data_IF_942639227094
#
_entry.id   IF_942639227094
#
_cell.length_a   1.000
_cell.length_b   1.000
_cell.length_c   1.000
_cell.angle_alpha   90.00
_cell.angle_beta   90.00
_cell.angle_gamma   90.00
#
_symmetry.space_group_name_H-M   'P 1'
#
loop_
_entity.id
_entity.type
_entity.pdbx_description
1 polymer ?
#
# COMPACT_ATOMS: atom_id res chain seq x y z
N UNK A 1 40.73 22.30 -9.55
CA UNK A 1 41.04 21.33 -8.22
C UNK A 1 39.89 22.00 -6.92
N UNK A 2 38.77 20.96 -6.74
CA UNK A 2 37.80 21.39 -5.75
C UNK A 2 38.57 20.95 -4.39
N UNK A 3 38.63 21.87 -3.38
CA UNK A 3 39.01 21.51 -2.07
C UNK A 3 38.60 20.47 -1.35
N UNK A 4 39.01 19.71 -0.77
CA UNK A 4 38.40 18.70 0.84
C UNK A 4 38.29 19.86 1.80
N UNK A 5 37.50 19.53 1.73
CA UNK A 5 36.13 19.93 3.21
C UNK A 5 37.14 18.87 4.38
N UNK A 6 36.97 19.77 5.53
CA UNK A 6 37.60 19.25 6.92
C UNK A 6 36.68 19.24 7.89
N UNK A 7 35.31 18.51 8.23
CA UNK A 7 34.50 18.37 9.34
C UNK A 7 33.96 16.47 9.24
N UNK A 8 34.03 16.53 10.31
CA UNK A 8 33.61 15.46 10.50
C UNK A 8 32.45 14.90 11.18
N UNK A 9 31.27 16.24 10.67
CA UNK A 9 30.17 16.31 11.16
C UNK A 9 29.07 17.07 10.29
N UNK A 10 29.22 16.63 9.47
CA UNK A 10 28.55 17.05 8.05
C UNK A 10 27.53 15.81 7.77
N UNK A 11 26.33 15.71 8.88
CA UNK A 11 24.79 15.40 8.25
C UNK A 11 24.30 16.13 6.77
N UNK A 12 24.07 15.46 5.58
CA UNK A 12 23.89 15.82 4.88
C UNK A 12 22.35 15.21 4.85
N UNK A 13 21.49 16.49 5.20
CA UNK A 13 20.24 16.44 5.58
C UNK A 13 20.09 16.78 3.44
N UNK A 14 19.54 15.46 3.14
CA UNK A 14 18.88 15.44 1.78
C UNK A 14 17.38 15.39 1.87
N UNK A 15 17.22 16.69 1.46
CA UNK A 15 15.78 17.19 1.08
C UNK A 15 14.13 16.87 2.39
N UNK A 16 13.52 18.43 2.39
CA UNK A 16 12.90 18.68 3.64
C UNK A 16 11.60 18.09 2.96
N UNK A 17 11.46 17.39 1.70
CA UNK A 17 10.49 17.28 1.29
C UNK A 17 10.25 15.78 0.87
N UNK A 18 11.26 14.54 0.99
CA UNK A 18 10.95 13.73 0.61
C UNK A 18 10.84 12.42 2.46
N UNK A 19 9.99 11.42 2.49
CA UNK A 19 9.73 10.94 3.30
C UNK A 19 11.21 9.99 3.91
N UNK A 20 12.00 10.01 3.21
CA UNK A 20 13.60 9.40 3.14
C UNK A 20 14.70 10.12 3.93
N UNK A 21 15.41 9.91 4.90
CA UNK A 21 16.16 10.29 5.87
C UNK A 21 17.68 9.57 5.32
N UNK A 22 18.70 9.95 4.64
CA UNK A 22 19.75 9.27 4.33
C UNK A 22 21.33 9.62 5.77
N UNK A 23 21.80 8.28 6.08
CA UNK A 23 22.20 8.70 7.24
C UNK A 23 24.09 8.47 7.08
N UNK A 24 24.89 8.87 6.72
CA UNK A 24 26.48 8.58 6.67
C UNK A 24 27.19 7.79 8.22
N UNK A 25 27.18 6.81 7.82
CA UNK A 25 28.01 6.38 8.86
C UNK A 25 29.60 6.23 9.01
N UNK A 26 30.53 6.75 9.02
CA UNK A 26 31.83 6.57 8.83
C UNK A 26 31.88 6.56 10.46
N UNK A 27 32.86 5.15 10.50
CA UNK A 27 33.50 4.36 11.84
C UNK A 27 34.88 4.83 12.02
N UNK A 28 35.30 5.63 12.40
CA UNK A 28 36.91 5.10 12.55
C UNK A 28 37.35 4.32 12.80
N UNK A 29 38.59 3.92 11.99
CA UNK A 29 39.64 2.69 12.43
C UNK A 29 39.32 1.64 12.00
N UNK A 30 40.15 1.34 10.76
CA UNK A 30 40.31 0.19 10.06
C UNK A 30 39.37 -0.73 9.35
N UNK A 31 39.38 -1.15 8.16
CA UNK A 31 38.89 -2.20 7.58
C UNK A 31 37.98 -2.15 6.93
N UNK A 32 36.78 -1.10 7.21
CA UNK A 32 34.86 -1.01 7.04
C UNK A 32 35.00 0.19 5.63
N UNK A 33 34.55 -0.73 4.57
CA UNK A 33 33.82 0.26 3.46
C UNK A 33 32.90 1.09 3.95
N UNK A 34 32.25 2.48 3.66
CA UNK A 34 31.74 3.90 3.87
C UNK A 34 30.13 2.62 3.95
N UNK A 35 28.82 2.88 4.93
CA UNK A 35 27.54 2.74 4.33
C UNK A 35 26.48 3.61 4.46
N UNK A 36 25.14 3.26 4.02
CA UNK A 36 24.79 4.27 3.50
C UNK A 36 23.42 3.37 4.15
N UNK A 37 22.82 4.22 5.51
CA UNK A 37 21.43 3.43 6.01
C UNK A 37 20.45 4.23 5.42
N UNK A 38 19.34 4.20 4.44
CA UNK A 38 18.11 4.69 4.43
C UNK A 38 17.31 4.33 5.62
N UNK A 39 16.35 5.58 5.72
CA UNK A 39 15.34 5.32 6.59
C UNK A 39 14.15 6.41 6.35
N UNK A 40 12.95 5.24 6.47
CA UNK A 40 11.83 6.12 6.05
C UNK A 40 10.95 5.54 7.49
N UNK A 41 9.92 7.00 7.86
CA UNK A 41 9.72 7.56 8.71
C UNK A 41 10.35 7.09 10.11
N UNK A 42 11.26 7.22 10.48
CA UNK A 42 11.80 6.83 11.48
C UNK A 42 12.52 5.36 11.38
N UNK A 43 12.33 4.43 10.98
CA UNK A 43 12.68 2.94 10.54
C UNK A 43 13.49 3.05 9.69
N UNK A 44 14.43 1.63 9.68
CA UNK A 44 14.86 1.73 8.67
C UNK A 44 14.82 0.44 7.82
N UNK A 45 14.81 1.18 6.54
CA UNK A 45 14.40 0.63 5.33
C UNK A 45 15.37 -0.23 4.48
N UNK A 46 16.80 0.26 4.61
CA UNK A 46 17.42 -0.20 3.77
C UNK A 46 19.15 0.04 4.50
N UNK A 47 20.29 -1.02 3.72
CA UNK A 47 21.86 -0.36 4.25
C UNK A 47 22.48 -0.69 2.62
N UNK A 48 23.05 0.39 2.38
CA UNK A 48 23.76 0.27 1.02
C UNK A 48 25.54 0.36 1.17
N UNK A 49 25.57 -1.08 0.87
CA UNK A 49 27.90 -0.50 1.62
C UNK A 49 28.27 -0.25 0.18
N UNK A 50 29.06 0.81 0.71
CA UNK A 50 29.61 1.76 -0.39
C UNK A 50 29.13 2.95 -0.33
N UNK A 51 29.73 3.85 -0.60
CA UNK A 51 29.32 4.86 -0.73
C UNK A 51 29.74 5.46 -2.46
N UNK A 52 28.97 5.09 -3.28
CA UNK A 52 28.71 5.41 -4.66
C UNK A 52 27.63 5.93 -4.96
N UNK A 53 27.28 7.38 -4.92
CA UNK A 53 26.46 8.76 -5.70
C UNK A 53 25.42 7.92 -7.00
N UNK A 54 25.78 6.86 -7.80
CA UNK A 54 25.19 6.83 -8.65
C UNK A 54 24.03 5.25 -8.04
N UNK A 55 25.05 4.90 -7.45
CA UNK A 55 24.16 3.23 -6.42
C UNK A 55 23.48 4.18 -5.50
N UNK A 56 23.53 4.90 -4.86
CA UNK A 56 22.81 5.80 -3.90
C UNK A 56 21.63 6.58 -4.38
N UNK A 57 21.70 7.07 -5.56
CA UNK A 57 20.46 8.08 -6.47
C UNK A 57 19.80 6.76 -6.79
N UNK A 58 19.88 5.77 -7.50
CA UNK A 58 19.13 4.97 -7.57
C UNK A 58 18.54 4.28 -7.07
N UNK A 59 19.26 3.57 -5.85
CA UNK A 59 18.18 3.29 -4.33
C UNK A 59 17.13 4.23 -3.70
N UNK A 60 18.02 5.37 -3.43
CA UNK A 60 16.75 6.56 -2.96
C UNK A 60 15.60 6.45 -4.12
N UNK A 61 15.69 6.57 -5.60
CA UNK A 61 14.46 6.66 -6.27
C UNK A 61 13.76 5.62 -5.88
N UNK A 62 14.68 4.34 -5.89
CA UNK A 62 13.61 3.14 -5.66
C UNK A 62 12.52 3.67 -4.26
N UNK A 63 12.51 4.00 -3.31
CA UNK A 63 12.39 4.60 -2.00
C UNK A 63 11.17 5.86 -2.02
N UNK A 64 12.00 6.92 -2.97
CA UNK A 64 11.34 7.61 -3.12
C UNK A 64 10.27 7.65 -4.39
N UNK A 65 9.92 6.62 -4.78
CA UNK A 65 8.83 6.49 -5.89
C UNK A 65 7.75 5.71 -5.16
N UNK A 66 7.99 5.11 -4.39
CA UNK A 66 7.12 3.82 -3.41
C UNK A 66 5.96 4.66 -2.56
N UNK A 67 4.99 5.13 -3.37
CA UNK A 67 3.97 5.12 -2.42
C UNK A 67 3.78 4.49 -1.30
N UNK A 68 3.38 5.08 0.41
CA UNK A 68 3.24 4.56 0.84
C UNK A 68 2.16 3.65 0.61
N UNK A 69 1.95 1.95 1.08
CA UNK A 69 1.06 1.72 0.84
C UNK A 69 -0.23 1.41 1.34
N UNK A 70 -0.42 2.28 2.69
CA UNK A 70 -1.48 2.73 3.12
C UNK A 70 -2.30 3.84 2.39
N UNK A 71 -1.70 4.92 1.36
CA UNK A 71 -1.66 6.28 0.24
C UNK A 71 -2.34 4.94 -0.76
N UNK A 72 -1.83 4.01 -1.39
CA UNK A 72 -2.15 3.14 -2.39
C UNK A 72 -3.55 2.57 -2.34
N UNK A 73 -3.52 1.84 -0.92
CA UNK A 73 -4.63 1.13 -0.53
C UNK A 73 -6.12 2.09 -0.26
N UNK A 74 -5.37 3.25 0.11
CA UNK A 74 -6.69 4.22 0.55
C UNK A 74 -7.06 4.50 -1.23
N UNK A 75 -6.35 4.99 -2.04
CA UNK A 75 -6.71 5.46 -3.21
C UNK A 75 -7.56 4.10 -4.29
N UNK A 76 -7.09 3.03 -4.44
CA UNK A 76 -7.78 1.62 -4.35
C UNK A 76 -9.08 1.93 -4.46
N UNK A 77 -9.44 1.51 -3.00
CA UNK A 77 -10.96 1.57 -2.24
C UNK A 77 -11.47 2.48 -3.04
N UNK A 78 -10.81 3.88 -2.85
CA UNK A 78 -11.75 5.04 -3.48
C UNK A 78 -11.46 5.01 -5.43
N UNK A 79 -11.51 4.16 -5.75
CA UNK A 79 -11.74 4.22 -6.95
C UNK A 79 -12.82 4.17 -8.19
N UNK A 80 -14.05 3.83 -7.01
CA UNK A 80 -14.87 3.77 -7.72
C UNK A 80 -15.65 3.61 -6.01
N UNK A 81 -17.50 4.46 -6.12
CA UNK A 81 -18.24 4.40 -5.39
C UNK A 81 -18.70 3.56 -4.67
N UNK A 82 -18.53 1.98 -5.23
CA UNK A 82 -19.11 0.77 -4.80
C UNK A 82 -17.65 -0.19 -5.45
N UNK A 83 -16.98 -0.79 -4.48
CA UNK A 83 -15.50 -1.65 -4.45
C UNK A 83 -15.43 -2.58 -3.51
N UNK A 84 -15.02 -3.71 -4.76
CA UNK A 84 -15.57 -5.09 -4.99
C UNK A 84 -13.75 -5.54 -4.39
N UNK A 85 -13.11 -6.08 -2.94
CA UNK A 85 -12.00 -6.75 -3.34
C UNK A 85 -11.86 -8.32 -2.93
N UNK A 86 -11.83 -9.67 -4.29
CA UNK A 86 -12.31 -10.73 -4.19
C UNK A 86 -11.06 -11.37 -4.91
N UNK A 87 -11.32 -13.26 -4.46
CA UNK A 87 -10.86 -13.69 -5.42
C UNK A 87 -11.21 -13.93 -7.03
N UNK A 88 -10.27 -13.64 -7.71
CA UNK A 88 -10.32 -13.77 -9.06
C UNK A 88 -11.33 -12.20 -9.46
N UNK A 89 -11.86 -12.20 -10.69
CA UNK A 89 -12.61 -10.94 -11.14
C UNK A 89 -14.30 -10.87 -11.81
N UNK A 90 -14.74 -10.09 -11.69
CA UNK A 90 -16.21 -10.39 -12.29
C UNK A 90 -16.47 -11.17 -13.58
N UNK A 91 -15.52 -11.20 -14.08
CA UNK A 91 -16.10 -12.56 -15.36
C UNK A 91 -15.54 -13.77 -14.70
N UNK A 92 -14.37 -13.82 -14.02
CA UNK A 92 -13.62 -15.29 -13.78
C UNK A 92 -13.51 -15.35 -12.33
N UNK A 93 -14.71 -15.60 -11.08
CA UNK A 93 -14.34 -15.53 -9.71
C UNK A 93 -13.75 -17.18 -9.90
N UNK A 94 -12.86 -16.71 -8.45
CA UNK A 94 -11.81 -18.12 -8.66
C UNK A 94 -12.15 -18.75 -6.95
N UNK A 95 -13.69 -18.42 -5.93
CA UNK A 95 -13.93 -18.52 -4.95
C UNK A 95 -15.28 -18.52 -5.20
N UNK A 96 -15.92 -19.71 -4.39
CA UNK A 96 -17.74 -20.17 -4.17
C UNK A 96 -18.38 -18.74 -3.34
N UNK A 97 -17.87 -17.66 -2.53
CA UNK A 97 -18.11 -16.61 -1.63
C UNK A 97 -17.81 -15.33 -2.86
N UNK A 98 -17.19 -15.21 -3.34
CA UNK A 98 -16.71 -14.44 -4.47
C UNK A 98 -17.22 -14.38 -5.29
N UNK A 99 -18.13 -15.54 -6.08
CA UNK A 99 -19.21 -16.00 -7.21
C UNK A 99 -20.27 -15.38 -6.49
N UNK A 100 -20.97 -15.82 -5.46
CA UNK A 100 -21.99 -15.16 -4.48
C UNK A 100 -22.28 -13.86 -4.32
N UNK A 101 -21.16 -13.02 -4.20
CA UNK A 101 -21.35 -11.85 -3.92
C UNK A 101 -21.09 -10.96 -4.99
N UNK A 102 -20.90 -10.99 -6.21
CA UNK A 102 -20.72 -10.69 -7.13
C UNK A 102 -22.76 -10.87 -7.97
N UNK A 103 -23.23 -11.97 -8.05
CA UNK A 103 -24.58 -12.49 -7.97
C UNK A 103 -25.39 -11.35 -7.14
N UNK A 104 -24.66 -11.36 -6.05
CA UNK A 104 -25.90 -10.06 -5.35
C UNK A 104 -25.98 -8.77 -5.66
N UNK A 105 -24.59 -8.01 -6.15
CA UNK A 105 -23.97 -6.90 -6.58
C UNK A 105 -24.57 -6.44 -7.94
N UNK A 106 -24.99 -7.76 -8.62
CA UNK A 106 -25.25 -7.52 -9.98
C UNK A 106 -26.91 -7.86 -10.18
N UNK A 107 -27.77 -8.45 -8.92
CA UNK A 107 -29.34 -7.71 -8.57
C UNK A 107 -29.70 -6.61 -8.29
N UNK A 108 -28.71 -5.31 -7.68
CA UNK A 108 -28.80 -4.45 -7.32
C UNK A 108 -28.69 -3.60 -8.17
N UNK A 109 -28.46 -3.78 -9.16
CA UNK A 109 -28.17 -3.53 -10.39
C UNK A 109 -27.57 -1.63 -10.37
N UNK A 110 -26.84 -1.90 -9.39
CA UNK A 110 -25.57 -0.17 -9.15
C UNK A 110 -24.30 -1.00 -10.10
N UNK A 111 -23.58 0.05 -10.70
CA UNK A 111 -22.36 0.18 -11.05
C UNK A 111 -21.20 -0.35 -10.16
N UNK A 112 -20.53 -0.89 -10.06
CA UNK A 112 -18.96 -1.40 -8.96
C UNK A 112 -18.02 -1.72 -10.05
N UNK A 113 -16.58 -1.52 -9.19
CA UNK A 113 -15.63 -1.90 -9.71
C UNK A 113 -14.96 -2.96 -8.59
N UNK A 114 -14.39 -4.11 -9.35
CA UNK A 114 -13.70 -5.19 -8.30
C UNK A 114 -12.07 -5.35 -8.76
N UNK A 115 -11.22 -5.84 -7.77
CA UNK A 115 -9.99 -6.28 -7.68
C UNK A 115 -9.91 -6.99 -7.30
N UNK A 116 -8.90 -7.93 -7.82
CA UNK A 116 -8.37 -9.25 -7.83
C UNK A 116 -7.10 -9.65 -6.85
N UNK A 117 -7.39 -9.71 -5.57
CA UNK A 117 -6.17 -9.65 -4.52
C UNK A 117 -5.53 -11.11 -4.55
N UNK A 118 -6.05 -11.68 -5.83
CA UNK A 118 -4.66 -13.08 -6.21
C UNK A 118 -3.50 -11.83 -7.18
N UNK A 119 -3.76 -11.34 -7.58
CA UNK A 119 -2.56 -10.28 -8.28
C UNK A 119 -1.35 -9.40 -7.51
N UNK A 120 -1.83 -8.95 -6.66
CA UNK A 120 -1.21 -8.40 -5.46
C UNK A 120 -1.67 -9.02 -4.25
N UNK A 121 -0.49 -9.11 -3.52
CA UNK A 121 -0.27 -10.22 -2.37
C UNK A 121 0.39 -8.76 -1.48
N UNK A 122 0.65 -7.57 -1.72
CA UNK A 122 1.02 -6.89 -0.95
C UNK A 122 -0.83 -5.96 -0.31
N UNK A 123 -1.65 -5.38 -1.82
CA UNK A 123 -2.70 -5.14 -1.39
C UNK A 123 -3.53 -5.92 -0.83
N UNK A 124 -3.33 -7.72 -0.90
CA UNK A 124 -4.29 -8.66 -0.22
C UNK A 124 -3.68 -8.50 1.36
N UNK A 125 -2.73 -8.56 1.68
CA UNK A 125 -2.44 -8.30 2.90
C UNK A 125 -2.46 -7.01 3.56
N UNK A 126 -2.36 -6.02 3.21
CA UNK A 126 -2.05 -5.21 3.31
C UNK A 126 -3.90 -4.36 3.81
N UNK A 127 -4.83 -4.63 2.94
CA UNK A 127 -5.83 -4.49 3.14
C UNK A 127 -6.65 -5.13 4.63
N UNK A 128 -6.22 -6.72 5.17
CA UNK A 128 -6.29 -7.13 5.80
C UNK A 128 -5.95 -6.34 7.18
N UNK A 129 -5.14 -5.70 7.10
CA UNK A 129 -4.36 -4.79 8.55
C UNK A 129 -5.34 -3.61 8.67
N UNK A 130 -5.63 -2.53 7.09
CA UNK A 130 -6.16 -1.70 7.42
C UNK A 130 -7.29 -1.73 7.59
N UNK A 131 -7.92 -2.81 7.29
CA UNK A 131 -9.58 -2.74 7.40
C UNK A 131 -9.91 -3.74 8.62
N UNK A 132 -8.98 -4.17 9.48
CA UNK A 132 -8.81 -4.90 10.42
C UNK A 132 -10.17 -5.87 10.49
N UNK A 133 -10.12 -6.57 9.19
CA UNK A 133 -11.17 -7.56 8.30
C UNK A 133 -9.84 -9.00 7.77
N UNK A 134 -10.45 -10.25 8.60
CA UNK A 134 -9.19 -10.93 8.24
C UNK A 134 -9.76 -11.83 6.57
N UNK A 135 -10.74 -11.50 6.25
CA UNK A 135 -11.60 -12.41 4.95
C UNK A 135 -11.44 -11.88 4.00
N UNK A 136 -12.01 -12.40 2.60
CA UNK A 136 -12.88 -12.05 1.56
C UNK A 136 -13.69 -12.89 1.21
N UNK A 137 -14.77 -12.27 0.30
CA UNK A 137 -14.67 -11.22 -0.33
C UNK A 137 -14.60 -9.66 0.95
N UNK A 138 -13.87 -8.61 0.43
CA UNK A 138 -14.48 -7.42 1.57
C UNK A 138 -15.39 -6.32 0.49
N UNK A 139 -16.42 -5.83 0.50
CA UNK A 139 -17.00 -4.78 0.10
C UNK A 139 -16.85 -3.37 0.76
N UNK A 140 -16.54 -2.44 -0.25
CA UNK A 140 -16.42 -0.91 -0.11
C UNK A 140 -17.04 -0.14 -0.27
N UNK A 141 -18.09 1.06 0.49
CA UNK A 141 -19.16 2.31 -0.37
C UNK A 141 -17.94 3.23 0.35
N UNK A 142 -18.57 4.12 -0.55
CA UNK A 142 -17.91 5.59 -0.09
C UNK A 142 -16.32 5.52 0.65
N UNK A 143 -15.90 4.53 0.44
CA UNK A 143 -14.22 4.56 1.19
C UNK A 143 -14.35 3.71 2.27
N UNK A 144 -15.74 2.74 2.93
CA UNK A 144 -15.52 2.45 3.75
C UNK A 144 -15.96 0.94 3.90
N UNK A 145 -15.51 0.19 4.79
CA UNK A 145 -15.93 -1.39 4.64
C UNK A 145 -17.37 -1.73 5.06
N UNK A 146 -17.59 -2.33 4.26
CA UNK A 146 -18.82 -2.73 4.56
C UNK A 146 -18.95 -4.02 5.35
N UNK A 147 -18.06 -5.06 4.83
CA UNK A 147 -18.13 -6.19 5.19
C UNK A 147 -17.83 -7.12 4.41
N UNK A 148 -17.85 -8.80 4.74
CA UNK A 148 -17.81 -9.52 3.73
C UNK A 148 -19.04 -10.52 3.42
N UNK A 149 -19.18 -11.67 2.51
CA UNK A 149 -20.13 -11.88 1.84
C UNK A 149 -21.66 -11.57 3.06
N UNK A 150 -21.52 -12.52 4.52
CA UNK A 150 -22.37 -12.90 4.75
C UNK A 150 -23.14 -11.58 5.55
N UNK A 151 -22.21 -10.31 5.97
CA UNK A 151 -23.02 -9.10 6.40
C UNK A 151 -23.58 -8.41 4.92
N UNK A 152 -23.53 -8.75 3.74
CA UNK A 152 -23.70 -8.11 2.40
C UNK A 152 -25.00 -9.33 2.24
N UNK A 153 -25.37 -10.09 2.47
CA UNK A 153 -26.32 -10.67 2.61
C UNK A 153 -27.86 -10.29 3.52
N UNK A 154 -27.30 -10.18 4.39
CA UNK A 154 -27.93 -9.45 5.86
C UNK A 154 -28.76 -8.46 5.36
N UNK A 155 -27.78 -7.40 5.02
CA UNK A 155 -27.95 -5.86 4.49
C UNK A 155 -28.75 -5.73 3.45
N UNK A 156 -28.69 -6.71 2.41
CA UNK A 156 -29.84 -6.58 1.26
C UNK A 156 -31.14 -7.37 1.95
N UNK A 157 -31.12 -8.36 2.83
CA UNK A 157 -32.56 -8.82 3.34
C UNK A 157 -33.28 -7.82 4.47
N UNK A 158 -32.16 -6.62 5.19
CA UNK A 158 -33.06 -5.67 5.61
C UNK A 158 -33.18 -4.17 4.68
N UNK A 159 -32.52 -4.33 3.18
CA UNK A 159 -32.65 -3.10 2.27
C UNK A 159 -31.59 -1.92 2.62
N UNK A 160 -31.36 -2.41 3.78
CA UNK A 160 -30.13 -1.12 4.36
C UNK A 160 -29.12 -0.76 3.11
N UNK A 161 -28.57 -2.12 2.52
CA UNK A 161 -27.60 -1.74 1.25
C UNK A 161 -27.99 -1.21 0.29
N UNK A 162 -29.06 -1.46 -0.28
CA UNK A 162 -30.25 -0.01 -1.33
C UNK A 162 -29.59 1.30 -0.88
N UNK A 163 -29.98 1.40 0.71
CA UNK A 163 -29.88 3.19 1.11
C UNK A 163 -28.09 3.13 1.41
N UNK A 164 -26.98 2.47 1.50
CA UNK A 164 -25.95 2.91 1.74
C UNK A 164 -25.49 3.16 0.09
N UNK A 165 -26.01 2.07 -0.80
CA UNK A 165 -25.99 2.58 -1.97
C UNK A 165 -26.32 3.69 -2.81
N UNK A 166 -27.43 3.92 -2.42
CA UNK A 166 -27.84 5.63 -3.00
C UNK A 166 -27.57 6.69 -2.28
N UNK A 167 -27.06 6.28 -1.22
CA UNK A 167 -26.77 7.95 -0.03
C UNK A 167 -25.42 8.68 -1.26
#
# INVERSE_FOLDING_TARGET
MPSVLKDSSEFIEATSDAKLTVAHFSADWAEQFPSVLLFRSGKQVDRIDGADPRTITDEIKKYNNAEPLEERLKKLINTSKVMLFMKGNRNQPRCGFSKQIIEILNNTGTSYETFDILTDEEVRQGLKTYSHWPTYPQLYINGELVGGLDIVKDLVTSGELSQMINA
#
